data_IF_602050038838
#
_entry.id   IF_602050038838
#
_cell.length_a   1.000
_cell.length_b   1.000
_cell.length_c   1.000
_cell.angle_alpha   90.00
_cell.angle_beta   90.00
_cell.angle_gamma   90.00
#
_symmetry.space_group_name_H-M   'P 1'
#
loop_
_entity.id
_entity.type
_entity.pdbx_description
1 polymer ?
#
# COMPACT_ATOMS: atom_id res chain seq x y z
N UNK A 1 -22.61 2.25 -14.97
CA UNK A 1 -22.07 1.04 -15.58
C UNK A 1 -21.78 0.46 -14.21
N UNK A 2 -22.15 -1.15 -14.13
CA UNK A 2 -21.93 -1.89 -12.82
C UNK A 2 -20.42 -1.67 -12.74
N UNK A 3 -19.56 -1.95 -12.16
CA UNK A 3 -17.75 -2.15 -11.96
C UNK A 3 -17.93 -3.43 -12.85
N UNK A 4 -16.96 -3.52 -13.68
CA UNK A 4 -16.75 -4.50 -14.38
C UNK A 4 -16.11 -5.90 -12.88
N UNK A 5 -16.62 -6.74 -12.60
CA UNK A 5 -16.18 -7.57 -11.39
C UNK A 5 -15.43 -8.75 -12.33
N UNK A 6 -15.64 -8.73 -13.92
CA UNK A 6 -14.91 -9.80 -14.25
C UNK A 6 -13.01 -9.12 -15.51
N UNK A 7 -12.02 -9.65 -15.02
CA UNK A 7 -10.81 -9.36 -15.89
C UNK A 7 -10.68 -9.28 -17.38
N UNK A 8 -10.31 -7.56 -17.32
CA UNK A 8 -10.75 -7.19 -19.17
C UNK A 8 -9.50 -7.76 -20.33
N UNK A 9 -8.55 -8.67 -19.24
CA UNK A 9 -6.90 -9.01 -19.52
C UNK A 9 -7.28 -10.55 -19.52
N UNK A 10 -5.95 -11.18 -19.81
CA UNK A 10 -5.99 -12.80 -20.15
C UNK A 10 -5.33 -12.75 -18.34
N UNK A 11 -5.54 -14.68 -18.18
CA UNK A 11 -4.94 -14.47 -17.11
C UNK A 11 -3.54 -14.46 -16.39
N UNK A 12 -2.98 -13.69 -17.33
CA UNK A 12 -1.41 -12.84 -17.53
C UNK A 12 -1.31 -11.67 -16.67
N UNK A 13 -2.06 -11.13 -15.69
CA UNK A 13 -2.14 -9.73 -15.60
C UNK A 13 -0.70 -9.39 -14.11
N UNK A 14 0.02 -8.44 -14.86
CA UNK A 14 1.19 -8.66 -13.81
C UNK A 14 1.32 -8.64 -12.47
N UNK A 15 1.90 -9.16 -12.16
CA UNK A 15 1.64 -9.58 -10.29
C UNK A 15 3.01 -9.62 -9.81
N UNK A 16 3.42 -10.05 -8.67
CA UNK A 16 4.65 -10.15 -7.87
C UNK A 16 5.16 -11.46 -8.30
N UNK A 17 6.25 -11.90 -8.77
CA UNK A 17 6.63 -13.44 -9.03
C UNK A 17 8.26 -13.51 -8.62
N UNK A 18 8.44 -13.67 -7.16
CA UNK A 18 9.24 -13.99 -6.80
C UNK A 18 9.66 -15.41 -6.93
N UNK A 19 11.11 -15.41 -7.42
CA UNK A 19 12.11 -16.65 -8.04
C UNK A 19 11.46 -18.30 -7.59
N UNK A 20 11.30 -19.00 -8.17
CA UNK A 20 10.50 -20.20 -7.97
C UNK A 20 9.08 -20.11 -8.15
N UNK A 21 8.53 -18.95 -7.97
CA UNK A 21 7.00 -19.12 -7.86
C UNK A 21 6.42 -19.55 -9.38
N UNK A 22 5.55 -20.46 -9.25
CA UNK A 22 5.02 -21.00 -11.03
C UNK A 22 3.42 -20.23 -11.18
N UNK A 23 2.89 -19.66 -9.71
CA UNK A 23 1.86 -19.13 -9.55
C UNK A 23 1.15 -18.70 -8.87
N UNK A 24 -0.12 -17.96 -9.00
CA UNK A 24 -0.14 -16.69 -7.49
C UNK A 24 -0.47 -17.20 -6.62
N UNK A 25 -0.94 -18.36 -6.09
CA UNK A 25 -0.36 -19.02 -4.57
C UNK A 25 0.71 -18.86 -4.44
N UNK A 26 1.20 -19.98 -5.10
CA UNK A 26 3.13 -20.05 -4.56
C UNK A 26 3.53 -18.27 -4.71
N UNK A 27 2.90 -17.26 -5.46
CA UNK A 27 3.75 -16.09 -5.42
C UNK A 27 3.15 -15.60 -3.68
N UNK A 28 2.18 -15.45 -3.85
CA UNK A 28 1.54 -14.99 -2.40
C UNK A 28 1.80 -15.74 -1.22
N UNK A 29 2.27 -17.34 -1.26
CA UNK A 29 2.74 -17.80 -0.01
C UNK A 29 4.17 -17.29 0.42
N UNK A 30 5.04 -17.51 -0.69
CA UNK A 30 6.57 -17.39 -0.96
C UNK A 30 6.53 -15.50 -0.33
N UNK A 31 5.38 -14.31 -0.44
CA UNK A 31 5.80 -13.43 0.32
C UNK A 31 5.62 -13.31 1.32
N UNK A 32 4.12 -14.02 1.44
CA UNK A 32 3.78 -13.96 2.79
C UNK A 32 4.87 -14.40 3.94
N UNK A 33 5.95 -16.03 3.48
CA UNK A 33 6.42 -16.46 4.65
C UNK A 33 7.64 -15.46 4.67
N UNK A 34 8.01 -14.62 3.51
CA UNK A 34 8.94 -13.51 3.79
C UNK A 34 8.74 -12.70 4.45
N UNK A 35 7.71 -11.97 4.31
CA UNK A 35 7.07 -11.24 5.78
C UNK A 35 6.91 -11.29 7.09
N UNK A 36 6.41 -12.52 7.03
CA UNK A 36 6.39 -13.53 8.50
C UNK A 36 8.12 -13.69 8.94
N UNK A 37 9.05 -13.58 8.08
CA UNK A 37 10.26 -13.73 8.95
C UNK A 37 10.81 -12.64 8.96
N UNK A 38 10.53 -11.48 8.52
CA UNK A 38 11.52 -10.47 8.43
C UNK A 38 10.65 -9.41 9.84
N UNK A 39 9.28 -9.49 10.02
CA UNK A 39 8.94 -9.04 10.83
C UNK A 39 9.15 -8.66 12.30
N UNK A 40 10.17 -9.21 13.00
CA UNK A 40 10.63 -8.40 14.20
C UNK A 40 11.52 -7.03 13.98
N UNK A 41 12.46 -7.31 12.59
CA UNK A 41 13.11 -6.22 12.05
C UNK A 41 12.55 -5.38 11.69
N UNK A 42 11.78 -4.93 10.70
CA UNK A 42 10.98 -4.73 9.48
C UNK A 42 11.00 -2.82 9.94
N UNK A 43 10.01 -2.18 10.92
CA UNK A 43 10.32 -1.21 10.95
C UNK A 43 11.78 -0.54 11.05
N UNK A 44 12.78 -0.80 11.90
CA UNK A 44 14.11 -0.55 12.14
C UNK A 44 14.61 -0.55 10.60
N UNK A 45 14.97 -1.97 9.95
CA UNK A 45 15.64 -1.87 9.13
C UNK A 45 14.58 -0.61 7.69
N UNK A 46 13.35 -0.46 7.71
CA UNK A 46 12.89 0.33 6.78
C UNK A 46 13.05 1.79 6.99
N UNK A 47 13.34 2.00 8.26
CA UNK A 47 13.97 3.40 8.49
C UNK A 47 15.31 3.96 8.67
N UNK A 48 15.98 2.42 8.68
CA UNK A 48 16.94 2.69 8.56
C UNK A 48 17.45 2.82 6.81
N UNK A 49 16.96 1.99 6.19
CA UNK A 49 17.28 2.30 4.50
C UNK A 49 16.61 3.28 3.65
N UNK A 50 15.71 4.02 4.02
CA UNK A 50 14.98 4.95 4.26
C UNK A 50 15.93 6.41 4.57
N UNK A 51 16.40 6.32 5.56
CA UNK A 51 16.49 7.10 6.07
C UNK A 51 15.68 8.00 6.84
N UNK A 52 14.18 7.21 7.63
CA UNK A 52 13.16 7.71 8.03
C UNK A 52 12.61 8.94 6.98
N UNK A 53 12.96 9.27 5.64
CA UNK A 53 12.53 9.69 4.59
C UNK A 53 10.97 9.08 4.26
N UNK A 54 10.20 7.52 4.71
CA UNK A 54 9.47 7.02 4.75
C UNK A 54 7.92 7.41 5.50
N UNK A 55 8.76 8.22 6.73
CA UNK A 55 7.81 8.98 7.40
C UNK A 55 7.14 10.14 6.67
N UNK A 56 8.00 10.92 6.13
CA UNK A 56 7.60 11.96 5.72
C UNK A 56 6.78 11.94 4.40
N UNK A 57 6.95 10.37 3.40
CA UNK A 57 6.53 10.58 2.17
C UNK A 57 4.85 9.97 2.90
N UNK A 58 4.76 8.86 4.51
CA UNK A 58 3.18 8.60 4.59
C UNK A 58 2.78 9.70 5.15
N UNK A 59 3.23 10.73 5.22
CA UNK A 59 2.56 11.87 6.30
C UNK A 59 2.16 12.52 5.16
N UNK A 60 2.91 13.06 4.20
CA UNK A 60 2.45 13.62 2.53
C UNK A 60 1.37 12.92 2.05
N UNK A 61 1.32 11.53 2.31
CA UNK A 61 -0.14 11.26 1.50
C UNK A 61 -1.06 11.13 2.42
N UNK A 62 -0.90 11.04 3.60
CA UNK A 62 -1.93 11.00 4.81
C UNK A 62 -2.57 13.00 4.69
N UNK A 63 -1.84 14.02 4.05
CA UNK A 63 -1.92 15.36 4.21
C UNK A 63 -2.79 15.32 2.98
N UNK A 64 -2.59 14.71 1.62
CA UNK A 64 -2.99 14.71 0.59
C UNK A 64 -4.70 14.06 1.00
N UNK A 65 -5.20 12.72 1.49
CA UNK A 65 -6.35 12.59 2.15
C UNK A 65 -7.08 13.09 3.05
N UNK A 66 -6.42 14.40 3.66
CA UNK A 66 -6.66 15.04 4.66
C UNK A 66 -8.40 15.76 4.76
N UNK A 67 -8.93 15.79 3.83
CA UNK A 67 -10.36 15.98 3.70
C UNK A 67 -11.22 14.71 3.65
N UNK A 68 -10.89 13.95 3.39
CA UNK A 68 -11.77 12.52 3.81
C UNK A 68 -11.21 11.85 5.38
N UNK A 69 -10.09 11.69 5.42
CA UNK A 69 -9.18 11.30 6.94
C UNK A 69 -10.32 12.30 7.81
N UNK A 70 -10.03 13.46 7.98
CA UNK A 70 -10.76 14.60 9.25
C UNK A 70 -12.12 14.32 9.47
N UNK A 71 -13.04 13.85 8.20
CA UNK A 71 -14.50 13.42 8.84
C UNK A 71 -14.46 12.21 9.98
N UNK A 72 -15.39 12.14 11.11
CA UNK A 72 -15.70 11.39 12.26
C UNK A 72 -16.41 10.00 11.50
N UNK A 73 -17.17 9.87 10.62
CA UNK A 73 -17.93 9.23 10.25
C UNK A 73 -16.88 8.38 8.78
N UNK A 74 -15.67 8.80 8.39
CA UNK A 74 -15.45 8.28 7.80
C UNK A 74 -14.41 6.70 7.96
N UNK A 75 -15.01 5.79 6.81
CA UNK A 75 -14.39 4.82 7.18
C UNK A 75 -12.96 3.90 6.45
N UNK A 76 -12.12 3.83 6.97
CA UNK A 76 -10.88 3.96 5.86
C UNK A 76 -9.78 2.79 6.44
N UNK A 77 -9.88 2.49 5.08
CA UNK A 77 -8.67 0.95 5.05
C UNK A 77 -7.42 1.09 4.94
N UNK A 78 -6.34 0.91 5.50
CA UNK A 78 -4.67 0.92 5.45
C UNK A 78 -4.42 -0.92 4.48
N UNK A 79 -4.40 -1.27 3.15
CA UNK A 79 -4.40 -2.48 2.72
C UNK A 79 -2.91 -2.71 2.76
N UNK A 80 -2.48 -3.79 3.29
CA UNK A 80 -1.35 -4.40 3.33
C UNK A 80 -0.06 -3.31 4.36
N UNK A 81 -1.17 -3.19 5.05
CA UNK A 81 -0.92 -2.39 6.54
C UNK A 81 0.70 -2.41 7.18
N UNK A 82 1.04 -3.58 7.19
CA UNK A 82 2.38 -4.08 7.62
C UNK A 82 2.19 -4.16 9.33
N UNK A 83 3.37 -2.95 10.04
CA UNK A 83 3.29 -3.04 11.39
C UNK A 83 2.58 -1.77 11.43
N UNK A 84 1.56 -1.07 10.54
CA UNK A 84 0.58 -0.50 10.81
C UNK A 84 0.95 1.65 10.71
N UNK A 85 2.35 1.76 9.94
CA UNK A 85 3.03 2.60 9.65
C UNK A 85 1.89 3.90 9.17
N UNK A 86 1.40 3.09 7.69
CA UNK A 86 0.50 4.31 7.47
C UNK A 86 -0.91 4.51 7.93
N UNK A 87 -1.59 3.63 8.99
CA UNK A 87 -2.40 3.75 9.31
C UNK A 87 -2.30 4.67 10.83
N UNK A 88 -1.21 4.42 11.55
CA UNK A 88 -0.97 5.60 11.89
C UNK A 88 -0.72 6.97 11.73
N UNK A 89 -0.03 6.95 10.59
CA UNK A 89 0.68 8.45 10.11
C UNK A 89 -1.32 9.10 9.69
N UNK A 90 -2.19 7.94 9.21
CA UNK A 90 -4.02 8.74 8.76
C UNK A 90 -4.55 8.91 10.47
N UNK A 91 -4.21 8.25 11.27
CA UNK A 91 -4.55 8.70 12.78
C UNK A 91 -4.26 9.63 12.92
N UNK A 92 -3.01 9.96 13.10
CA UNK A 92 -2.37 11.36 13.35
C UNK A 92 -3.09 12.21 12.54
N UNK A 93 -3.42 12.24 12.08
CA UNK A 93 -3.92 13.66 11.02
C UNK A 93 -5.50 13.69 11.35
N UNK A 94 -6.72 12.40 11.85
CA UNK A 94 -7.25 12.27 12.32
C UNK A 94 -7.91 13.07 13.59
N UNK A 95 -6.99 12.31 14.51
CA UNK A 95 -6.49 12.97 16.10
C UNK A 95 -6.42 14.73 16.30
N UNK A 96 -5.27 14.76 15.32
CA UNK A 96 -5.23 16.88 15.25
C UNK A 96 -6.34 17.46 14.69
N UNK A 97 -6.91 17.06 13.95
CA UNK A 97 -8.28 17.50 13.73
C UNK A 97 -9.68 17.44 14.59
N UNK A 98 -10.09 16.40 15.21
CA UNK A 98 -10.78 16.22 15.84
C UNK A 98 -10.68 15.83 17.71
N UNK A 99 -9.54 16.83 17.55
CA UNK A 99 -9.15 16.64 19.41
C UNK A 99 -10.16 17.75 20.38
N UNK A 100 -10.77 18.57 19.72
CA UNK A 100 -11.82 19.81 20.03
C UNK A 100 -13.25 19.27 20.32
N UNK A 101 -13.64 18.34 19.43
CA UNK A 101 -14.79 17.88 19.08
C UNK A 101 -15.65 17.01 20.17
N UNK A 102 -14.50 16.37 20.78
CA UNK A 102 -14.74 14.60 21.49
C UNK A 102 -15.68 13.91 21.06
N UNK A 103 -15.92 13.56 20.22
CA UNK A 103 -16.66 12.91 18.95
C UNK A 103 -16.12 11.47 18.60
N UNK A 104 -17.15 11.19 18.82
CA UNK A 104 -17.11 9.70 18.56
C UNK A 104 -16.45 9.44 17.38
N UNK A 105 -15.42 8.62 17.22
CA UNK A 105 -15.02 8.37 15.44
C UNK A 105 -15.02 6.53 15.42
N UNK A 106 -15.15 6.44 14.00
CA UNK A 106 -14.91 5.13 13.51
C UNK A 106 -13.18 4.51 13.26
N UNK A 107 -12.92 3.68 14.16
CA UNK A 107 -11.48 3.20 13.95
C UNK A 107 -11.26 3.03 12.57
N UNK A 108 -9.71 3.62 12.26
CA UNK A 108 -9.22 3.13 10.74
C UNK A 108 -8.87 1.38 10.72
N UNK A 109 -8.84 1.05 10.15
CA UNK A 109 -9.02 -0.67 9.80
C UNK A 109 -7.55 -0.44 9.04
N UNK A 110 -6.35 -1.74 9.60
CA UNK A 110 -5.55 -2.18 8.91
C UNK A 110 -5.70 -3.53 8.61
N UNK A 111 -5.14 -3.81 7.23
CA UNK A 111 -5.57 -4.97 6.87
C UNK A 111 -4.02 -5.59 6.00
N UNK A 112 -3.32 -6.80 6.63
CA UNK A 112 -2.44 -7.41 6.12
C UNK A 112 -2.98 -8.95 6.40
N UNK A 113 -1.79 -9.54 5.45
CA UNK A 113 -1.82 -10.93 5.27
C UNK A 113 -0.65 -11.77 6.09
N UNK A 114 0.21 -11.02 6.79
CA UNK A 114 1.12 -11.68 7.63
C UNK A 114 0.90 -11.10 9.08
N UNK A 115 0.39 -12.33 9.74
CA UNK A 115 -0.17 -12.44 11.04
C UNK A 115 0.58 -11.49 11.99
N UNK A 116 2.65 -11.69 12.19
CA UNK A 116 3.26 -11.42 13.06
C UNK A 116 3.32 -9.78 12.86
N UNK A 117 2.86 -9.62 11.65
CA UNK A 117 2.87 -8.16 11.44
C UNK A 117 1.68 -7.40 11.99
N UNK A 118 0.64 -7.58 11.59
CA UNK A 118 -0.49 -7.63 12.60
C UNK A 118 -0.34 -7.20 14.34
N UNK A 119 0.22 -7.99 14.56
CA UNK A 119 0.35 -8.56 16.09
C UNK A 119 1.66 -7.34 16.79
N UNK A 120 2.54 -7.17 15.30
CA UNK A 120 3.38 -6.01 15.82
C UNK A 120 2.77 -4.53 15.66
N UNK A 121 1.84 -4.37 15.00
CA UNK A 121 0.96 -3.05 14.61
C UNK A 121 -0.28 -3.25 15.78
N UNK A 122 -0.69 -3.91 16.48
CA UNK A 122 -1.37 -3.86 17.73
C UNK A 122 -0.82 -3.24 18.96
N UNK A 123 0.76 -4.00 19.29
CA UNK A 123 1.94 -3.55 20.27
C UNK A 123 2.19 -2.25 20.26
N UNK A 124 1.99 -1.63 18.74
CA UNK A 124 2.70 -0.44 18.18
C UNK A 124 1.32 0.74 19.10
N UNK A 125 -0.11 -0.17 18.38
CA UNK A 125 -0.95 0.87 18.89
C UNK A 125 -1.22 1.05 20.18
N UNK A 126 -1.26 0.14 21.29
CA UNK A 126 -1.36 0.06 22.72
C UNK A 126 -0.39 0.76 22.87
N UNK A 127 1.25 0.54 23.21
CA UNK A 127 2.62 1.66 23.32
C UNK A 127 2.15 2.91 22.94
N UNK A 128 1.61 3.27 21.77
CA UNK A 128 1.04 4.59 21.87
C UNK A 128 -0.44 5.65 22.05
N UNK A 129 -1.25 4.82 22.41
CA UNK A 129 -2.17 4.82 22.89
C UNK A 129 -3.16 5.21 21.47
N UNK A 130 -3.05 4.39 20.47
CA UNK A 130 -3.56 4.39 19.29
C UNK A 130 -4.86 3.61 19.42
N UNK A 131 -5.80 3.85 18.27
CA UNK A 131 -7.03 3.48 17.89
C UNK A 131 -7.18 3.19 16.83
N UNK A 132 -6.93 2.15 16.35
CA UNK A 132 -6.80 1.27 14.96
C UNK A 132 -6.94 -0.27 15.26
N UNK A 133 -7.86 -0.64 14.11
CA UNK A 133 -8.47 -2.27 14.10
C UNK A 133 -7.90 -2.92 13.38
N UNK A 134 -6.97 -3.94 13.10
CA UNK A 134 -6.28 -4.63 12.31
C UNK A 134 -6.88 -6.39 12.19
N UNK A 135 -7.11 -6.39 10.68
CA UNK A 135 -7.66 -7.71 10.47
C UNK A 135 -6.47 -8.60 9.25
N UNK A 136 -6.75 -9.87 9.52
CA UNK A 136 -5.96 -10.65 9.05
C UNK A 136 -6.53 -10.61 7.31
N UNK A 137 -6.53 -10.64 6.41
CA UNK A 137 -6.61 -10.78 4.96
C UNK A 137 -6.13 -10.82 4.03
N UNK A 138 -6.41 -11.34 2.50
CA UNK A 138 -5.87 -11.34 1.56
C UNK A 138 -6.47 -10.07 0.70
N UNK A 139 -5.35 -9.31 -0.19
CA UNK A 139 -5.78 -7.97 -0.43
C UNK A 139 -6.65 -8.08 -2.11
N UNK A 140 -6.30 -9.88 -2.51
CA UNK A 140 -6.88 -10.43 -3.58
C UNK A 140 -8.30 -10.36 -3.08
N UNK A 141 -8.92 -10.78 -2.22
CA UNK A 141 -10.10 -11.69 -1.06
C UNK A 141 -10.48 -10.92 0.10
N UNK A 142 -11.06 -9.86 -0.40
CA UNK A 142 -10.84 -9.03 1.06
C UNK A 142 -12.62 -9.39 2.11
N UNK A 143 -12.81 -9.73 3.20
CA UNK A 143 -13.28 -9.50 4.34
C UNK A 143 -14.39 -9.26 4.60
N UNK A 144 -14.83 -7.69 3.29
CA UNK A 144 -15.73 -6.44 3.55
C UNK A 144 -16.32 -6.37 2.59
N UNK A 145 -17.58 -5.92 3.25
CA UNK A 145 -18.67 -5.86 2.05
C UNK A 145 -18.36 -4.88 1.16
N UNK A 146 -19.34 -4.67 -0.43
CA UNK A 146 -19.49 -3.90 -1.16
C UNK A 146 -19.54 -2.50 -0.57
N UNK A 147 -19.10 -1.36 -1.65
CA UNK A 147 -18.99 -0.30 -0.93
C UNK A 147 -18.99 0.25 0.49
N UNK A 148 -17.79 -0.13 1.05
CA UNK A 148 -18.37 0.03 2.52
C UNK A 148 -17.04 1.15 2.89
N UNK A 149 -15.96 1.39 2.52
CA UNK A 149 -15.01 2.42 2.74
C UNK A 149 -15.13 3.50 1.91
N UNK A 150 -14.54 4.67 2.41
CA UNK A 150 -14.32 5.84 1.82
C UNK A 150 -13.36 6.47 1.63
N UNK A 151 -12.02 5.57 1.62
CA UNK A 151 -10.37 5.69 1.47
C UNK A 151 -10.28 4.34 1.71
N UNK A 152 -9.41 3.52 0.64
CA UNK A 152 -8.48 2.61 0.57
C UNK A 152 -7.17 3.53 0.71
N UNK A 153 -6.17 3.18 1.44
CA UNK A 153 -4.42 3.34 1.15
C UNK A 153 -3.76 2.14 0.45
N UNK A 154 -2.58 1.99 0.42
CA UNK A 154 -1.60 1.67 -0.01
C UNK A 154 0.04 1.22 0.57
N UNK A 155 0.65 1.38 1.28
CA UNK A 155 1.88 1.75 0.99
C UNK A 155 2.95 1.43 1.58
N UNK A 156 3.68 1.37 0.15
CA UNK A 156 4.93 0.00 0.10
C UNK A 156 4.26 -1.42 0.18
N UNK A 157 3.30 -1.50 -0.15
CA UNK A 157 2.96 -2.74 0.05
C UNK A 157 1.98 -3.70 -1.69
N UNK A 158 1.96 -2.14 -2.52
CA UNK A 158 0.80 -3.14 -3.62
C UNK A 158 1.53 -3.73 -4.63
N UNK A 159 2.66 -3.05 -4.90
CA UNK A 159 3.58 -4.44 -5.85
C UNK A 159 4.11 -5.77 -5.27
N UNK A 160 3.36 -5.73 -4.16
CA UNK A 160 3.60 -7.61 -3.73
C UNK A 160 2.44 -8.20 -3.60
N UNK A 161 0.94 -7.75 -4.22
CA UNK A 161 0.11 -8.50 -4.80
C UNK A 161 0.50 -9.63 -5.73
N UNK A 162 0.23 -10.69 -5.68
CA UNK A 162 0.14 -11.90 -7.01
C UNK A 162 -0.58 -11.71 -8.06
N UNK A 163 -1.56 -10.60 -8.19
CA UNK A 163 -2.10 -10.29 -9.40
C UNK A 163 -2.75 -8.27 -8.79
N UNK A 164 -2.20 -7.78 -9.49
CA UNK A 164 -2.08 -6.31 -9.38
C UNK A 164 -3.65 -5.98 -9.49
N UNK A 165 -4.18 -6.15 -11.11
CA UNK A 165 -5.88 -6.02 -11.95
C UNK A 165 -6.83 -6.35 -10.84
N UNK A 166 -6.33 -8.13 -10.18
CA UNK A 166 -7.60 -8.43 -8.63
C UNK A 166 -7.33 -7.09 -8.16
N UNK A 167 -6.34 -7.24 -7.36
CA UNK A 167 -6.32 -6.56 -6.08
C UNK A 167 -6.64 -4.94 -6.53
N UNK A 168 -6.90 -4.54 -7.54
CA UNK A 168 -7.19 -3.02 -8.12
C UNK A 168 -8.94 -3.08 -8.44
N UNK A 169 -9.33 -4.26 -8.81
CA UNK A 169 -11.24 -4.77 -8.29
C UNK A 169 -11.34 -5.18 -7.54
N UNK A 170 -10.79 -5.75 -6.22
CA UNK A 170 -11.33 -5.14 -5.35
C UNK A 170 -11.21 -4.26 -4.60
N UNK A 171 -10.15 -3.44 -4.13
CA UNK A 171 -10.37 -2.66 -3.62
C UNK A 171 -11.46 -1.61 -4.14
N UNK A 172 -11.82 -1.74 -5.49
CA UNK A 172 -12.98 -1.08 -6.28
C UNK A 172 -14.34 -1.05 -5.58
N UNK A 173 -14.52 -2.93 -5.27
CA UNK A 173 -15.39 -3.33 -5.17
C UNK A 173 -16.10 -2.87 -3.13
N UNK A 174 -14.45 -2.68 -2.85
CA UNK A 174 -15.16 -2.38 -1.22
C UNK A 174 -14.92 -0.82 -1.14
N UNK A 175 -14.72 -0.11 -2.09
CA UNK A 175 -14.93 1.34 -1.82
C UNK A 175 -16.29 1.71 -2.49
N UNK A 176 -16.59 3.19 -1.66
CA UNK A 176 -18.42 3.49 -2.20
C UNK A 176 -18.34 4.12 -3.56
N UNK A 177 -19.07 4.74 -4.02
CA UNK A 177 -19.13 5.58 -4.73
C UNK A 177 -18.19 7.37 -4.17
N UNK A 178 -17.55 7.34 -5.23
CA UNK A 178 -16.78 8.99 -4.94
C UNK A 178 -15.44 8.50 -4.15
N UNK A 179 -15.76 7.25 -3.17
CA UNK A 179 -14.65 6.62 -2.31
C UNK A 179 -13.19 6.60 -2.76
N UNK A 180 -12.19 6.94 -2.35
CA UNK A 180 -10.77 7.43 -3.00
C UNK A 180 -9.53 6.55 -2.81
N UNK A 181 -9.02 6.04 -3.71
CA UNK A 181 -7.63 5.33 -3.45
C UNK A 181 -6.79 6.18 -3.77
N UNK A 182 -5.19 5.22 -2.99
CA UNK A 182 -4.34 6.06 -2.71
C UNK A 182 -2.99 4.74 -2.73
N UNK A 183 -2.41 4.71 -3.68
CA UNK A 183 -0.87 3.99 -4.06
C UNK A 183 0.10 4.49 -3.54
N UNK A 184 0.64 4.28 -2.23
CA UNK A 184 2.17 5.16 -2.40
C UNK A 184 2.82 3.68 -2.62
N UNK A 185 4.19 4.12 -3.57
CA UNK A 185 5.06 2.93 -4.09
C UNK A 185 6.03 3.64 -4.52
N UNK A 186 7.42 2.79 -4.23
CA UNK A 186 8.64 2.76 -5.35
C UNK A 186 8.34 2.91 -6.98
N UNK A 187 9.36 3.87 -7.04
CA UNK A 187 9.14 3.81 -8.85
C UNK A 187 10.79 4.16 -8.96
N UNK A 188 11.30 3.45 -10.32
CA UNK A 188 12.62 3.71 -10.57
C UNK A 188 12.40 5.02 -11.30
N UNK A 189 13.30 5.81 -10.82
CA UNK A 189 13.76 7.18 -11.64
C UNK A 189 13.90 7.31 -12.97
N UNK A 190 13.45 8.44 -13.47
CA UNK A 190 13.97 8.38 -15.28
C UNK A 190 14.87 8.94 -15.59
N UNK A 191 15.92 8.53 -16.17
CA UNK A 191 17.22 9.85 -16.76
C UNK A 191 18.03 9.90 -15.63
N UNK A 192 19.20 10.90 -15.86
CA UNK A 192 20.05 11.69 -15.40
C UNK A 192 21.11 10.75 -14.46
N UNK A 193 21.65 11.51 -13.89
CA UNK A 193 22.44 11.14 -12.18
C UNK A 193 22.05 10.38 -11.02
N UNK A 194 20.60 10.92 -11.14
CA UNK A 194 19.91 10.64 -9.34
C UNK A 194 19.17 8.86 -9.89
N UNK A 195 18.94 8.63 -11.25
CA UNK A 195 18.32 7.57 -11.72
C UNK A 195 19.43 6.56 -11.72
N UNK A 196 21.14 6.68 -12.09
CA UNK A 196 22.32 5.55 -11.50
C UNK A 196 22.46 6.05 -10.16
N UNK A 197 22.34 6.79 -9.40
CA UNK A 197 22.68 6.86 -7.88
C UNK A 197 21.36 5.59 -7.13
N UNK A 198 20.28 6.06 -7.48
CA UNK A 198 19.23 5.14 -7.33
C UNK A 198 19.45 3.81 -7.12
N UNK A 199 19.80 3.41 -8.96
CA UNK A 199 19.68 2.16 -8.95
C UNK A 199 21.09 1.34 -8.31
N UNK A 200 22.03 2.07 -8.19
CA UNK A 200 23.38 1.50 -7.69
C UNK A 200 23.10 1.42 -5.85
N UNK A 201 22.43 1.96 -5.52
CA UNK A 201 21.82 2.32 -4.37
C UNK A 201 20.86 0.79 -3.93
N UNK A 202 19.73 0.47 -4.56
CA UNK A 202 19.37 -0.68 -4.52
C UNK A 202 19.99 -1.64 -5.09
N UNK A 203 20.72 -1.77 -5.88
CA UNK A 203 21.69 -2.46 -6.42
C UNK A 203 22.22 -3.80 -5.75
N UNK A 204 23.43 -2.47 -4.84
CA UNK A 204 24.34 -2.67 -4.17
C UNK A 204 24.43 -2.54 -2.70
N UNK A 205 24.00 -1.40 -2.32
CA UNK A 205 23.81 -1.15 -0.79
C UNK A 205 22.98 -1.66 -0.20
N UNK A 206 21.45 -1.55 -0.73
CA UNK A 206 20.41 -2.23 0.20
C UNK A 206 20.41 -3.74 0.38
N UNK A 207 20.75 -4.43 -0.47
CA UNK A 207 20.75 -6.14 -0.63
C UNK A 207 22.13 -6.08 0.44
N UNK A 208 23.04 -6.15 0.57
CA UNK A 208 24.00 -6.14 1.67
C UNK A 208 24.05 -5.38 2.57
N UNK A 209 23.66 -4.08 3.18
CA UNK A 209 23.21 -3.68 4.16
C UNK A 209 22.35 -4.63 4.93
N UNK A 210 21.00 -4.34 4.20
CA UNK A 210 19.53 -4.95 5.11
C UNK A 210 20.16 -6.53 4.81
N UNK A 211 20.99 -7.21 4.02
CA UNK A 211 20.71 -8.73 4.11
C UNK A 211 22.05 -9.04 5.80
N UNK A 212 22.68 -8.15 6.00
CA UNK A 212 23.55 -8.23 7.25
C UNK A 212 22.85 -8.15 8.42
N UNK A 213 22.30 -7.14 8.06
CA UNK A 213 21.35 -6.51 9.58
C UNK A 213 20.09 -7.61 9.99
N UNK A 214 19.01 -8.04 8.55
CA UNK A 214 18.09 -8.85 8.64
C UNK A 214 18.19 -10.54 9.34
N UNK A 215 19.83 -10.63 8.66
CA UNK A 215 19.80 -12.13 8.61
C UNK A 215 19.05 -13.04 8.05
N UNK A 216 18.60 -12.00 6.88
CA UNK A 216 17.84 -12.83 5.76
C UNK A 216 18.24 -11.91 4.52
N UNK A 217 19.16 -12.58 3.56
CA UNK A 217 19.10 -12.11 2.55
C UNK A 217 18.15 -12.24 1.20
N UNK A 218 17.58 -13.28 1.45
CA UNK A 218 16.27 -13.70 0.16
C UNK A 218 15.47 -12.25 0.50
N UNK A 219 15.04 -11.42 1.19
CA UNK A 219 14.14 -10.88 1.99
C UNK A 219 14.78 -9.05 0.71
N UNK A 220 16.13 -8.97 1.07
CA UNK A 220 16.48 -8.24 0.52
C UNK A 220 17.08 -8.49 -0.41
N UNK A 221 17.50 -9.35 -1.47
CA UNK A 221 17.51 -9.25 -2.92
C UNK A 221 15.93 -9.21 -3.29
N UNK A 222 15.26 -9.68 -2.79
CA UNK A 222 13.26 -9.54 -3.53
C UNK A 222 13.18 -8.06 -3.48
N UNK A 223 13.74 -7.15 -2.86
CA UNK A 223 13.25 -5.55 -2.95
C UNK A 223 13.72 -5.06 -4.18
N UNK A 224 14.73 -5.07 -4.37
CA UNK A 224 15.17 -4.38 -5.93
C UNK A 224 14.42 -5.37 -7.02
N UNK A 225 14.51 -6.61 -6.99
CA UNK A 225 13.72 -7.54 -7.89
C UNK A 225 12.04 -7.02 -8.27
N UNK A 226 11.67 -6.75 -6.93
CA UNK A 226 10.15 -6.95 -7.06
C UNK A 226 10.00 -4.99 -7.79
N UNK A 227 10.64 -3.72 -7.22
CA UNK A 227 10.78 -2.64 -7.90
C UNK A 227 10.96 -2.64 -9.39
N UNK A 228 11.73 -3.95 -9.62
CA UNK A 228 12.47 -3.40 -11.00
C UNK A 228 10.90 -3.76 -12.22
N UNK A 229 10.51 -4.81 -11.36
CA UNK A 229 9.55 -5.36 -12.27
C UNK A 229 8.07 -4.60 -11.58
N UNK A 230 7.74 -3.93 -11.30
CA UNK A 230 6.64 -3.14 -10.52
C UNK A 230 6.09 -1.83 -11.65
N UNK A 231 4.57 -1.74 -12.56
CA UNK A 231 4.46 -1.20 -13.02
C UNK A 231 5.06 0.27 -12.82
N UNK A 232 5.83 0.91 -13.72
CA UNK A 232 6.00 2.54 -13.72
C UNK A 232 4.53 3.09 -13.94
N UNK A 233 5.35 4.36 -13.28
CA UNK A 233 3.60 5.17 -13.16
C UNK A 233 3.22 5.36 -14.30
N UNK A 234 3.09 5.19 -15.45
CA UNK A 234 1.80 5.81 -16.34
C UNK A 234 1.80 4.14 -16.44
N UNK A 235 2.29 3.55 -16.33
CA UNK A 235 1.74 1.90 -16.66
C UNK A 235 0.49 1.59 -15.65
N UNK A 236 1.27 2.21 -14.13
CA UNK A 236 -0.10 1.83 -13.26
C UNK A 236 -1.08 2.86 -13.20
N UNK A 237 -1.00 3.99 -13.52
CA UNK A 237 -1.98 5.09 -13.93
C UNK A 237 -3.19 4.46 -15.01
N UNK A 238 -2.54 3.65 -16.25
CA UNK A 238 -3.54 3.32 -17.48
C UNK A 238 -3.85 2.16 -16.66
N UNK A 239 -3.43 1.10 -15.83
CA UNK A 239 -4.19 -0.30 -14.93
C UNK A 239 -4.94 0.29 -14.19
N UNK A 240 -4.96 1.82 -13.17
CA UNK A 240 -6.14 2.02 -12.46
C UNK A 240 -7.26 2.09 -12.94
N UNK A 241 -6.82 3.24 -14.29
CA UNK A 241 -7.74 3.83 -15.17
C UNK A 241 -9.14 2.21 -15.77
N UNK A 242 -8.24 1.26 -16.12
CA UNK A 242 -9.13 0.62 -16.98
C UNK A 242 -10.12 -0.97 -15.86
N UNK A 243 -9.61 -0.60 -14.95
CA UNK A 243 -10.20 -1.12 -13.77
C UNK A 243 -11.45 -0.32 -13.34
N UNK A 244 -11.96 1.31 -14.11
CA UNK A 244 -12.72 1.78 -14.06
C UNK A 244 -12.84 2.81 -13.16
N UNK A 245 -11.64 2.92 -12.79
CA UNK A 245 -11.15 4.20 -11.77
C UNK A 245 -11.18 5.92 -12.61
N UNK A 246 -11.55 6.79 -12.32
CA UNK A 246 -11.28 7.96 -12.46
C UNK A 246 -10.71 9.24 -11.77
N UNK A 247 -10.25 10.10 -12.27
CA UNK A 247 -9.63 11.41 -11.84
C UNK A 247 -8.41 10.72 -11.25
N UNK A 248 -7.15 10.25 -12.27
CA UNK A 248 -6.23 9.24 -12.30
C UNK A 248 -5.46 9.99 -11.95
N UNK A 249 -4.82 10.51 -10.99
CA UNK A 249 -3.53 11.54 -10.94
C UNK A 249 -2.22 11.17 -10.23
N UNK A 250 -1.09 11.12 -10.27
CA UNK A 250 0.10 10.75 -9.71
C UNK A 250 0.76 12.28 -8.96
N UNK A 251 1.78 11.48 -8.04
CA UNK A 251 2.79 12.61 -7.39
C UNK A 251 3.69 12.13 -7.46
N UNK A 252 4.81 12.31 -7.54
CA UNK A 252 6.18 12.01 -7.48
C UNK A 252 6.79 13.05 -6.31
N UNK A 253 7.78 11.92 -5.48
CA UNK A 253 8.63 12.58 -4.59
C UNK A 253 10.17 12.26 -4.58
N UNK A 254 11.03 12.59 -4.01
CA UNK A 254 12.70 12.15 -4.08
C UNK A 254 13.32 11.98 -5.65
N UNK A 255 12.98 12.87 -6.80
CA UNK A 255 13.35 12.73 -8.13
C UNK A 255 12.42 11.61 -8.85
N UNK A 256 11.66 11.06 -8.52
CA UNK A 256 10.45 10.35 -8.99
C UNK A 256 10.69 8.80 -8.51
N UNK A 257 11.28 9.08 -7.59
CA UNK A 257 11.93 7.29 -6.69
C UNK A 257 10.56 6.70 -5.77
N UNK A 258 9.55 7.81 -5.56
CA UNK A 258 8.71 7.67 -4.79
C UNK A 258 7.42 7.91 -5.54
N UNK A 259 6.49 7.33 -5.96
CA UNK A 259 5.21 7.83 -6.33
C UNK A 259 3.59 7.14 -5.75
N UNK A 260 3.11 8.29 -5.31
CA UNK A 260 1.39 8.43 -5.07
C UNK A 260 0.68 8.49 -6.09
N UNK A 261 -0.02 7.31 -6.76
CA UNK A 261 -1.61 7.51 -7.34
C UNK A 261 -2.67 7.72 -6.54
N UNK A 262 -3.22 8.36 -6.79
CA UNK A 262 -4.77 9.00 -6.50
C UNK A 262 -5.70 8.56 -7.13
N UNK A 263 -7.07 7.74 -7.18
CA UNK A 263 -8.02 8.20 -8.31
C UNK A 263 -9.00 7.93 -7.19
N UNK A 264 -10.51 8.03 -7.68
CA UNK A 264 -11.43 7.60 -6.88
C UNK A 264 -12.90 6.85 -8.03
N UNK A 265 -13.56 5.65 -7.39
CA UNK A 265 -14.70 5.21 -7.59
C UNK A 265 -15.66 6.16 -8.59
N UNK A 266 -15.87 5.86 -9.74
CA UNK A 266 -17.16 6.71 -10.29
C UNK A 266 -18.32 6.95 -9.32
N UNK A 267 -19.18 7.97 -9.53
CA UNK A 267 -20.50 8.06 -8.55
C UNK A 267 -21.37 7.41 -9.97
N UNK A 268 -22.46 6.42 -9.30
CA UNK A 268 -22.75 5.85 -10.21
C UNK A 268 -23.82 6.78 -10.69
N UNK A 269 -24.12 7.09 -11.81
CA UNK A 269 -25.15 7.83 -12.72
C UNK A 269 -26.25 7.37 -11.82
N UNK A 270 -27.44 8.09 -11.06
CA UNK A 270 -28.89 7.49 -10.68
C UNK A 270 -29.61 7.46 -11.69
N UNK A 271 -29.71 6.46 -11.89
CA UNK A 271 -30.50 6.11 -13.49
C UNK A 271 -31.56 6.99 -13.78
N UNK A 272 -31.81 7.70 -14.64
CA UNK A 272 -33.25 8.19 -15.13
C UNK A 272 -33.63 7.56 -15.59
#
# INVERSE_FOLDING_TARGET
MPIMTTPLFPPQAPGSRPQGARNEREAAAHVRKMFTKIAPRYDFLNHLLSLSIDRVWRRRTAAKFGKIIRRTDARILDLCCGTGDMTFAMERVRMKALRDLGAHRIPLVGSDFAIPMLERANKKGHKHHRVAAFVASDALNLPFPDACFDLVTTAFGFRNLANYESGLCEIARVLKDDGQLGILEFSEPRGGTMAGLFRFYFRYVLPNVGGVISGSKDAYQYLPGSVARFPNRKQLSEMIKSVGFVDVRSYSWNFGSVVLHMARVPVASAGR
#
